data_IF_713533731935
#
_entry.id   IF_713533731935
#
_cell.length_a   1.000
_cell.length_b   1.000
_cell.length_c   1.000
_cell.angle_alpha   90.00
_cell.angle_beta   90.00
_cell.angle_gamma   90.00
#
_symmetry.space_group_name_H-M   'P 1'
#
loop_
_entity.id
_entity.type
_entity.pdbx_description
1 polymer ?
#
# COMPACT_ATOMS: atom_id res chain seq x y z
N UNK A 1 -18.17 -13.11 -21.91
CA UNK A 1 -17.66 -13.17 -21.46
C UNK A 1 -16.73 -12.16 -21.47
N UNK A 2 -16.35 -11.18 -22.25
CA UNK A 2 -15.64 -10.20 -21.76
C UNK A 2 -15.75 -9.50 -20.90
N UNK A 3 -16.75 -9.75 -20.28
CA UNK A 3 -17.34 -8.48 -18.98
C UNK A 3 -16.41 -9.38 -17.55
N UNK A 4 -15.77 -10.85 -17.65
CA UNK A 4 -15.02 -11.07 -16.55
C UNK A 4 -13.68 -10.32 -16.78
N UNK A 5 -13.36 -10.30 -17.97
CA UNK A 5 -11.85 -9.89 -17.91
C UNK A 5 -11.90 -8.17 -17.56
N UNK A 6 -12.79 -7.70 -18.10
CA UNK A 6 -13.15 -6.05 -17.71
C UNK A 6 -13.13 -6.11 -15.90
N UNK A 7 -14.02 -6.82 -15.77
CA UNK A 7 -14.32 -6.60 -14.05
C UNK A 7 -13.05 -7.03 -13.78
N UNK A 8 -12.43 -7.50 -13.60
CA UNK A 8 -11.02 -8.33 -13.15
C UNK A 8 -10.14 -7.18 -13.46
N UNK A 9 -10.16 -6.61 -14.64
CA UNK A 9 -8.60 -5.47 -15.10
C UNK A 9 -9.47 -3.97 -13.65
N UNK A 10 -10.82 -4.06 -13.48
CA UNK A 10 -11.19 -2.92 -12.99
C UNK A 10 -11.63 -3.54 -11.04
N UNK A 11 -10.92 -4.78 -10.74
CA UNK A 11 -10.55 -4.52 -9.07
C UNK A 11 -10.33 -3.47 -8.64
N UNK A 12 -11.08 -2.98 -7.15
CA UNK A 12 -10.96 -2.16 -6.77
C UNK A 12 -10.68 -2.32 -5.41
N UNK A 13 -9.67 -1.30 -4.32
CA UNK A 13 -9.39 -1.42 -3.23
C UNK A 13 -10.68 -1.43 -2.84
N UNK A 14 -11.76 -2.52 -1.84
CA UNK A 14 -12.25 -1.93 -0.81
C UNK A 14 -12.34 -1.61 1.08
N UNK A 15 -11.27 -2.36 1.35
CA UNK A 15 -10.76 -2.51 2.52
C UNK A 15 -9.02 -2.70 2.68
N UNK A 16 -8.24 -2.25 3.83
CA UNK A 16 -6.96 -2.62 3.78
C UNK A 16 -6.65 -2.46 5.73
N UNK A 17 -6.08 -3.77 5.46
CA UNK A 17 -5.77 -4.30 7.10
C UNK A 17 -4.45 -4.15 6.61
N UNK A 18 -3.41 -3.81 7.95
CA UNK A 18 -1.73 -3.50 8.26
C UNK A 18 -1.77 -3.86 9.69
N UNK A 19 -0.83 -5.05 9.23
CA UNK A 19 -0.13 -5.52 10.54
C UNK A 19 1.45 -5.75 10.52
N UNK A 20 1.94 -5.84 11.65
CA UNK A 20 3.27 -6.13 12.05
C UNK A 20 4.00 -6.48 10.80
N UNK A 21 3.81 -7.07 10.07
CA UNK A 21 4.54 -7.91 8.62
C UNK A 21 3.54 -8.29 7.91
N UNK A 22 2.60 -7.65 7.38
CA UNK A 22 1.50 -7.89 6.14
C UNK A 22 0.85 -6.72 6.04
N UNK A 23 0.92 -6.84 4.70
CA UNK A 23 -0.29 -5.84 4.44
C UNK A 23 -1.48 -6.58 3.18
N UNK A 24 -2.42 -6.57 3.95
CA UNK A 24 -3.70 -6.96 2.86
C UNK A 24 -4.95 -6.03 2.71
N UNK A 25 -5.48 -6.54 1.30
CA UNK A 25 -5.99 -5.75 0.64
C UNK A 25 -6.81 -6.36 0.01
N UNK A 26 -8.47 -5.74 0.56
CA UNK A 26 -9.61 -6.62 -0.16
C UNK A 26 -10.21 -5.62 -1.29
N UNK A 27 -10.26 -6.38 -2.34
CA UNK A 27 -10.62 -6.48 -3.46
C UNK A 27 -12.30 -6.67 -3.54
N UNK A 28 -12.77 -5.51 -4.75
CA UNK A 28 -14.41 -5.43 -5.42
C UNK A 28 -14.74 -6.51 -5.89
N UNK A 29 -13.90 -7.70 -6.19
CA UNK A 29 -14.14 -9.07 -6.93
C UNK A 29 -14.19 -9.98 -6.17
N UNK A 30 -14.12 -9.86 -4.63
CA UNK A 30 -13.83 -10.31 -3.87
C UNK A 30 -12.88 -11.53 -3.30
N UNK A 31 -11.61 -10.85 -3.98
CA UNK A 31 -10.32 -11.77 -3.61
C UNK A 31 -9.01 -10.43 -2.71
N UNK A 32 -8.80 -11.46 -2.01
CA UNK A 32 -7.57 -10.26 -0.92
C UNK A 32 -6.50 -10.85 -1.41
N UNK A 33 -5.97 -9.34 -1.60
CA UNK A 33 -4.07 -9.88 -1.70
C UNK A 33 -3.56 -9.13 -0.71
N UNK A 34 -2.80 -10.16 -0.24
CA UNK A 34 -1.73 -10.18 0.99
C UNK A 34 -0.35 -10.08 0.63
N UNK A 35 0.71 -9.51 0.69
CA UNK A 35 2.12 -9.07 0.47
C UNK A 35 2.86 -8.40 1.79
N UNK A 36 4.05 -9.15 1.97
CA UNK A 36 5.09 -8.56 3.25
C UNK A 36 4.94 -7.15 2.86
N UNK A 37 4.82 -6.92 4.27
CA UNK A 37 4.68 -5.33 4.96
C UNK A 37 6.31 -4.92 4.11
N UNK A 38 7.31 -6.07 4.29
CA UNK A 38 8.89 -5.41 3.94
C UNK A 38 9.07 -5.10 2.64
N UNK A 39 8.25 -5.19 1.81
CA UNK A 39 8.32 -4.55 0.52
C UNK A 39 8.09 -3.36 0.70
N UNK A 40 7.71 -2.66 1.40
CA UNK A 40 7.44 -1.02 1.62
C UNK A 40 7.81 -0.86 2.37
N UNK A 41 9.16 -0.16 3.40
CA UNK A 41 10.03 0.22 3.86
C UNK A 41 9.96 0.70 5.04
N UNK A 42 8.70 2.02 4.42
CA UNK A 42 8.43 3.35 5.05
C UNK A 42 7.43 2.78 6.02
N UNK A 43 6.72 1.69 5.56
CA UNK A 43 5.62 1.06 6.67
C UNK A 43 6.20 0.30 7.63
N UNK A 44 7.03 -0.17 7.52
CA UNK A 44 7.87 -0.94 8.49
C UNK A 44 8.21 -0.26 9.67
N UNK A 45 8.69 0.99 9.03
CA UNK A 45 9.23 2.00 10.30
C UNK A 45 8.26 3.20 10.33
N UNK A 46 6.69 2.92 10.35
CA UNK A 46 5.99 4.26 10.65
C UNK A 46 5.46 3.16 12.14
N UNK A 47 4.84 4.54 12.85
CA UNK A 47 3.97 3.59 14.00
C UNK A 47 2.14 2.58 13.45
N UNK A 48 1.73 2.26 14.21
CA UNK A 48 0.68 1.33 14.22
C UNK A 48 -0.86 2.55 13.99
N UNK A 49 -0.46 3.77 14.27
CA UNK A 49 -1.33 4.92 13.85
C UNK A 49 -1.07 5.28 12.12
N UNK A 50 0.20 5.50 12.12
CA UNK A 50 0.47 5.87 10.53
C UNK A 50 0.21 4.55 9.91
N UNK A 51 0.20 3.43 10.20
CA UNK A 51 -0.19 2.25 8.94
C UNK A 51 -1.40 2.20 9.00
N UNK A 52 -2.60 2.49 10.06
CA UNK A 52 -3.81 2.60 9.99
C UNK A 52 -4.30 3.40 9.01
N UNK A 53 -3.80 4.79 9.31
CA UNK A 53 -4.63 5.82 8.38
C UNK A 53 -4.11 5.86 7.08
N UNK A 54 -5.23 5.34 6.20
CA UNK A 54 -4.81 5.20 4.99
C UNK A 54 -6.44 5.56 4.10
N UNK A 55 -6.29 6.23 2.81
CA UNK A 55 -7.55 6.59 2.63
C UNK A 55 -6.87 6.12 1.12
N UNK A 56 -8.28 5.31 0.09
CA UNK A 56 -8.54 5.22 -0.76
C UNK A 56 -8.47 6.23 -2.04
N UNK A 57 -8.11 6.30 -2.88
CA UNK A 57 -7.53 7.29 -4.17
C UNK A 57 -8.21 6.74 -5.32
N UNK A 58 -8.53 7.10 -6.14
CA UNK A 58 -9.60 6.98 -7.65
C UNK A 58 -9.89 6.14 -7.59
N UNK A 59 -11.39 6.11 -6.56
CA UNK A 59 -12.09 5.38 -6.42
C UNK A 59 -12.03 3.45 -5.76
N UNK A 60 -10.66 3.52 -5.82
CA UNK A 60 -9.93 2.44 -5.02
C UNK A 60 -8.83 1.55 -5.92
N UNK A 61 -8.92 2.45 -6.55
CA UNK A 61 -7.55 2.27 -7.85
C UNK A 61 -6.38 1.67 -7.02
N UNK A 62 -5.86 3.33 -6.06
CA UNK A 62 -4.59 2.83 -5.26
C UNK A 62 -4.95 3.15 -3.92
N UNK A 63 -4.14 3.26 -3.26
CA UNK A 63 -4.33 3.65 -1.25
C UNK A 63 -2.84 3.96 -1.30
N UNK A 64 -3.48 5.66 0.01
CA UNK A 64 -2.78 6.35 0.09
C UNK A 64 -2.35 6.80 1.55
N UNK A 65 -1.00 6.70 2.32
CA UNK A 65 -0.96 7.01 3.68
C UNK A 65 -0.24 8.39 3.41
N UNK A 66 -0.85 8.85 3.68
CA UNK A 66 -0.02 10.57 4.12
C UNK A 66 0.66 10.91 4.93
N UNK A 67 0.92 10.09 6.33
CA UNK A 67 1.80 10.03 6.94
C UNK A 67 3.44 9.40 6.84
N UNK A 68 3.10 8.54 5.85
CA UNK A 68 4.49 7.64 4.84
C UNK A 68 4.59 8.46 4.10
N UNK A 69 3.53 9.38 3.50
CA UNK A 69 4.05 9.67 2.16
C UNK A 69 4.40 8.70 1.09
N UNK A 70 3.11 8.04 1.05
CA UNK A 70 3.33 6.31 0.50
C UNK A 70 1.71 6.17 0.02
N UNK A 71 2.33 5.91 -1.68
CA UNK A 71 0.73 5.51 -2.73
C UNK A 71 1.50 3.99 -3.12
N UNK A 72 0.35 3.35 -2.64
CA UNK A 72 0.51 1.78 -3.59
C UNK A 72 -0.93 2.29 -4.55
N UNK A 73 -0.73 1.17 -5.94
CA UNK A 73 -1.41 1.08 -6.90
C UNK A 73 -1.86 -0.50 -6.45
N UNK A 74 -3.10 -0.91 -6.96
CA UNK A 74 -4.09 -2.32 -6.69
C UNK A 74 -3.57 -3.00 -8.02
N UNK A 75 -3.35 -2.69 -9.09
CA UNK A 75 -2.64 -3.07 -10.28
C UNK A 75 -0.86 -3.20 -9.71
N UNK A 76 -0.18 -2.72 -9.13
CA UNK A 76 1.00 -3.39 -8.70
C UNK A 76 0.79 -4.56 -7.42
N UNK A 77 -0.20 -4.18 -6.62
CA UNK A 77 -0.20 -5.14 -5.85
C UNK A 77 -0.28 -6.73 -6.32
N UNK A 78 -1.18 -6.45 -7.79
CA UNK A 78 -1.65 -7.87 -8.22
C UNK A 78 -0.34 -8.07 -9.06
N UNK A 79 0.30 -7.80 -9.52
CA UNK A 79 1.78 -8.01 -10.31
C UNK A 79 3.27 -8.20 -9.56
N UNK A 80 2.53 -7.91 -8.02
CA UNK A 80 4.04 -8.03 -7.66
C UNK A 80 4.65 -7.14 -7.23
N UNK A 81 5.04 -5.94 -7.62
CA UNK A 81 5.64 -4.73 -7.18
C UNK A 81 5.92 -4.24 -5.91
N UNK A 82 7.53 -4.55 -5.69
CA UNK A 82 7.51 -3.99 -4.53
C UNK A 82 8.05 -2.34 -4.49
N UNK A 83 8.27 -1.79 -3.68
CA UNK A 83 8.49 -0.29 -3.56
C UNK A 83 9.89 -0.28 -4.04
N UNK A 84 9.80 0.90 -5.05
CA UNK A 84 11.00 1.22 -5.48
C UNK A 84 12.48 2.02 -5.33
N UNK A 85 11.94 2.32 -3.40
CA UNK A 85 12.36 3.21 -2.47
C UNK A 85 13.90 2.19 -2.26
N UNK A 86 15.43 3.58 -2.75
CA UNK A 86 16.30 3.35 -2.53
C UNK A 86 16.72 3.65 -0.98
N UNK A 87 17.75 2.67 -0.68
CA UNK A 87 18.33 2.60 0.82
C UNK A 87 18.88 4.43 1.08
N UNK A 88 19.06 5.11 0.34
CA UNK A 88 19.77 6.59 0.34
C UNK A 88 18.26 7.38 0.67
N UNK A 89 17.16 7.21 -0.16
CA UNK A 89 15.77 7.65 -0.10
C UNK A 89 15.35 7.95 1.49
N UNK A 90 15.01 6.20 1.84
CA UNK A 90 14.60 5.74 3.08
C UNK A 90 15.64 6.39 3.74
N UNK A 91 16.76 6.50 4.03
CA UNK A 91 17.18 7.00 5.28
C UNK A 91 17.44 8.91 4.99
N UNK A 92 17.29 9.46 4.03
CA UNK A 92 16.70 10.28 4.11
C UNK A 92 15.29 10.93 4.80
N UNK A 93 14.36 9.77 4.43
CA UNK A 93 13.29 10.22 4.92
C UNK A 93 12.53 9.78 6.90
N UNK A 94 13.90 8.97 7.17
CA UNK A 94 14.16 8.41 8.56
C UNK A 94 14.65 9.71 9.36
N UNK A 95 15.64 10.20 8.42
CA UNK A 95 16.47 11.14 9.27
C UNK A 95 15.81 12.31 9.41
N UNK A 96 14.53 13.01 8.07
CA UNK A 96 13.63 13.92 8.75
C UNK A 96 12.42 14.05 9.69
N UNK A 97 12.73 12.04 9.69
CA UNK A 97 11.65 12.09 10.90
C UNK A 97 11.95 12.39 12.03
N UNK A 98 13.11 11.91 12.48
CA UNK A 98 14.11 12.31 13.45
C UNK A 98 13.98 13.79 14.12
N UNK A 99 14.43 15.18 12.98
CA UNK A 99 14.54 16.23 13.25
C UNK A 99 13.10 16.87 13.46
N UNK A 100 12.03 16.13 12.87
CA UNK A 100 10.87 16.82 13.08
C UNK A 100 10.18 15.85 14.66
N UNK A 101 10.18 14.70 14.72
CA UNK A 101 10.09 14.40 16.34
C UNK A 101 11.01 14.80 17.26
#
# INVERSE_FOLDING_TARGET
MSSSAAEAREALATAVSVTADTLSVDLSDGRTVAVPLSWFPRRVHGTRAERDDWSLVGGGLGIHWPALDEDVSVEGLLVGRMSGESPQSLERWLQQRRVAG
#
